data_IF_157481367023
#
_entry.id   IF_157481367023
#
_cell.length_a   1.000
_cell.length_b   1.000
_cell.length_c   1.000
_cell.angle_alpha   90.00
_cell.angle_beta   90.00
_cell.angle_gamma   90.00
#
_symmetry.space_group_name_H-M   'P 1'
#
loop_
_entity.id
_entity.type
_entity.pdbx_description
1 polymer ?
#
# COMPACT_ATOMS: atom_id res chain seq x y z
N UNK A 1 12.75 10.36 7.84
CA UNK A 1 11.59 9.71 7.40
C UNK A 1 10.88 8.74 8.65
N UNK A 2 9.94 9.14 9.27
CA UNK A 2 9.99 7.74 10.27
C UNK A 2 9.14 6.39 9.67
N UNK A 3 9.92 5.55 10.29
CA UNK A 3 9.26 4.51 10.13
C UNK A 3 8.48 3.58 11.26
N UNK A 4 7.04 3.50 10.54
CA UNK A 4 6.05 3.02 11.64
C UNK A 4 6.34 1.07 11.12
N UNK A 5 6.44 0.68 12.18
CA UNK A 5 6.32 -0.91 11.91
C UNK A 5 4.90 -1.33 12.41
N UNK A 6 4.43 -1.99 11.31
CA UNK A 6 3.19 -2.48 10.80
C UNK A 6 2.86 -4.23 11.04
N UNK A 7 2.15 -4.74 12.18
CA UNK A 7 2.18 -5.96 12.45
C UNK A 7 1.01 -6.80 11.39
N UNK A 8 1.45 -7.40 10.94
CA UNK A 8 0.10 -8.72 9.61
C UNK A 8 0.20 -9.94 10.35
N UNK A 9 -1.25 -9.63 10.72
CA UNK A 9 -1.86 -11.18 11.42
C UNK A 9 -1.97 -12.35 9.95
N UNK A 10 -1.80 -13.35 10.57
CA UNK A 10 -1.25 -14.88 9.99
C UNK A 10 -2.90 -14.98 8.74
N UNK A 11 -3.58 -13.71 8.70
CA UNK A 11 -4.96 -13.84 8.17
C UNK A 11 -4.58 -12.87 6.80
N UNK A 12 -3.25 -12.00 6.70
CA UNK A 12 -3.27 -11.16 6.04
C UNK A 12 -3.84 -9.47 6.19
N UNK A 13 -4.10 -9.63 7.87
CA UNK A 13 -4.64 -8.55 7.93
C UNK A 13 -3.88 -7.33 8.71
N UNK A 14 -3.13 -6.47 8.04
CA UNK A 14 -2.23 -5.69 8.72
C UNK A 14 -3.46 -4.87 9.71
N UNK A 15 -2.80 -3.97 11.02
CA UNK A 15 -2.80 -3.57 12.42
C UNK A 15 -1.99 -2.20 12.10
N UNK A 16 -2.69 -1.58 12.17
CA UNK A 16 -1.66 -0.09 12.49
C UNK A 16 -1.51 0.36 13.63
N UNK A 17 -0.47 0.74 14.07
CA UNK A 17 -0.64 1.54 15.45
C UNK A 17 -1.50 2.96 15.13
N UNK A 18 -2.05 3.59 15.97
CA UNK A 18 -2.98 4.76 16.03
C UNK A 18 -2.28 5.46 14.77
N UNK A 19 -2.69 5.66 13.85
CA UNK A 19 -2.08 6.57 12.89
C UNK A 19 -3.14 7.40 12.87
N UNK A 20 -3.38 8.83 12.58
CA UNK A 20 -5.01 9.87 12.82
C UNK A 20 -4.91 9.92 10.86
N UNK A 21 -5.74 9.09 10.40
CA UNK A 21 -6.54 9.37 8.88
C UNK A 21 -5.41 9.57 7.76
N UNK A 22 -3.79 9.89 7.89
CA UNK A 22 -3.02 9.62 6.83
C UNK A 22 -2.89 8.46 6.24
N UNK A 23 -2.10 8.35 5.00
CA UNK A 23 -2.13 7.77 3.87
C UNK A 23 -0.86 6.71 4.48
N UNK A 24 -0.76 5.73 4.58
CA UNK A 24 0.72 5.26 4.96
C UNK A 24 1.34 5.16 3.32
N UNK A 25 2.62 5.41 2.98
CA UNK A 25 3.85 5.20 2.14
C UNK A 25 4.81 4.64 2.53
N UNK A 26 4.69 4.02 1.48
CA UNK A 26 5.39 2.57 1.37
C UNK A 26 6.54 2.53 0.00
N UNK A 27 8.09 2.67 -0.02
CA UNK A 27 8.67 1.98 -0.86
C UNK A 27 8.40 0.73 -1.83
N UNK A 28 8.46 1.15 -3.01
CA UNK A 28 8.27 -0.50 -4.16
C UNK A 28 9.03 -1.70 -3.47
N UNK A 29 10.21 -1.53 -2.46
CA UNK A 29 10.83 -2.88 -1.78
C UNK A 29 10.18 -2.93 -0.99
N UNK A 30 9.50 -2.31 0.03
CA UNK A 30 9.17 -2.54 1.19
C UNK A 30 7.32 -3.09 0.61
N UNK A 31 6.49 -2.60 -0.21
CA UNK A 31 5.42 -3.31 -0.85
C UNK A 31 5.69 -4.58 -1.83
N UNK A 32 6.79 -4.85 -1.88
CA UNK A 32 7.03 -6.32 -2.83
C UNK A 32 7.23 -7.03 -1.16
N UNK A 33 7.76 -7.01 -0.53
CA UNK A 33 7.68 -7.61 0.99
C UNK A 33 6.79 -7.95 1.75
N UNK A 34 5.56 -6.63 1.70
CA UNK A 34 4.77 -6.77 2.11
C UNK A 34 3.57 -8.03 1.42
N UNK A 35 4.12 -7.99 -0.02
CA UNK A 35 2.38 -8.94 -0.32
C UNK A 35 3.29 -9.78 -0.77
N UNK A 36 4.84 -9.97 -0.80
CA UNK A 36 5.10 -11.48 -0.85
C UNK A 36 5.04 -11.54 -2.70
N UNK A 37 5.70 -10.36 -3.83
CA UNK A 37 5.20 -10.40 -4.71
C UNK A 37 6.85 -10.43 -5.43
N UNK A 38 6.94 -9.97 -6.49
CA UNK A 38 8.21 -10.02 -7.29
C UNK A 38 7.89 -8.32 -7.78
N UNK A 39 8.81 -7.44 -7.99
CA UNK A 39 8.89 -6.28 -8.50
C UNK A 39 8.12 -6.04 -9.40
N UNK A 40 8.24 -6.75 -10.68
CA UNK A 40 7.80 -6.45 -11.67
C UNK A 40 6.28 -7.01 -12.13
N UNK A 41 5.48 -7.72 -11.05
CA UNK A 41 4.43 -8.14 -10.58
C UNK A 41 3.64 -7.05 -10.24
N UNK A 42 4.11 -6.02 -8.75
CA UNK A 42 3.93 -5.30 -8.90
C UNK A 42 3.93 -3.71 -9.67
N UNK A 43 4.83 -3.68 -10.43
CA UNK A 43 4.61 -2.58 -11.73
C UNK A 43 3.35 -2.75 -12.12
N UNK A 44 3.31 -3.99 -12.91
CA UNK A 44 1.97 -4.28 -13.85
C UNK A 44 0.86 -3.70 -13.01
N UNK A 45 0.32 -4.04 -11.80
CA UNK A 45 -0.45 -3.87 -10.47
C UNK A 45 -1.05 -2.93 -10.40
N UNK A 46 -0.27 -1.95 -9.99
CA UNK A 46 0.21 -0.35 -9.82
C UNK A 46 -0.27 0.36 -11.48
N UNK A 47 0.57 0.09 -12.77
CA UNK A 47 -0.27 0.31 -14.13
C UNK A 47 -1.19 0.07 -14.43
N UNK A 48 -1.69 -1.47 -14.03
CA UNK A 48 -2.79 -1.41 -13.79
C UNK A 48 -4.17 -0.72 -13.69
N UNK A 49 -3.80 -0.59 -12.16
CA UNK A 49 -4.46 0.33 -11.67
C UNK A 49 -4.97 1.91 -11.54
N UNK A 50 -3.79 2.42 -12.22
CA UNK A 50 -3.30 3.66 -13.02
C UNK A 50 -4.32 4.07 -14.36
N UNK A 51 -4.47 3.18 -14.94
CA UNK A 51 -4.86 2.89 -16.56
C UNK A 51 -6.57 2.64 -16.01
N UNK A 52 -7.17 2.08 -14.75
CA UNK A 52 -8.58 2.20 -14.35
C UNK A 52 -9.21 3.00 -14.21
N UNK A 53 -7.89 4.78 -13.99
CA UNK A 53 -8.61 5.45 -12.97
C UNK A 53 -8.79 5.73 -11.70
N UNK A 54 -8.69 4.40 -11.10
CA UNK A 54 -9.35 4.05 -9.91
C UNK A 54 -8.13 4.96 -8.62
N UNK A 55 -6.97 5.43 -9.27
CA UNK A 55 -6.42 6.08 -8.33
C UNK A 55 -5.25 7.08 -9.34
N UNK A 56 -5.09 8.19 -9.30
CA UNK A 56 -4.18 9.22 -9.84
C UNK A 56 -2.92 9.03 -9.26
N UNK A 57 -2.12 9.11 -10.32
CA UNK A 57 -0.67 8.32 -10.12
C UNK A 57 -0.30 9.93 -9.77
N UNK A 58 -0.13 10.93 -9.72
CA UNK A 58 -0.05 12.08 -9.10
C UNK A 58 -0.17 12.35 -7.62
N UNK A 59 -1.47 11.81 -7.21
CA UNK A 59 -2.25 11.49 -5.82
C UNK A 59 -1.73 10.70 -4.92
N UNK A 60 -0.82 9.38 -5.35
CA UNK A 60 -0.40 8.58 -4.82
C UNK A 60 1.01 7.78 -5.08
N UNK A 61 1.66 8.53 -5.80
CA UNK A 61 3.03 8.10 -5.93
C UNK A 61 3.75 9.75 -5.71
N UNK A 62 4.89 9.35 -5.11
CA UNK A 62 5.90 10.52 -5.09
C UNK A 62 7.12 9.84 -5.23
N UNK A 63 8.22 10.78 -5.72
CA UNK A 63 9.60 10.37 -5.75
C UNK A 63 10.22 11.19 -4.37
N UNK A 64 10.76 10.25 -3.61
CA UNK A 64 11.59 11.19 -2.30
C UNK A 64 12.80 11.38 -2.68
N UNK A 65 13.73 11.97 -1.34
CA UNK A 65 14.73 11.57 -0.80
C UNK A 65 14.90 10.94 0.43
N UNK A 66 15.28 9.46 0.27
CA UNK A 66 15.76 8.92 1.98
C UNK A 66 16.93 9.61 2.30
N UNK A 67 16.60 9.29 3.86
CA UNK A 67 17.38 9.56 4.68
C UNK A 67 19.29 9.71 4.55
N UNK A 68 19.16 8.37 3.52
CA UNK A 68 20.62 7.55 3.17
C UNK A 68 21.18 7.77 2.06
N UNK A 69 20.43 9.53 1.30
CA UNK A 69 20.58 10.10 0.04
C UNK A 69 20.04 9.52 -1.33
N UNK A 70 19.33 8.41 -0.98
CA UNK A 70 19.03 7.42 -2.17
C UNK A 70 17.42 8.13 -2.85
N UNK A 71 17.17 8.17 -3.84
CA UNK A 71 15.76 8.58 -4.19
C UNK A 71 15.01 7.07 -4.17
N UNK A 72 13.69 7.43 -3.87
CA UNK A 72 12.71 6.05 -4.33
C UNK A 72 11.34 6.78 -4.46
N UNK A 73 10.88 5.89 -5.41
CA UNK A 73 9.15 5.39 -5.75
C UNK A 73 8.78 5.25 -4.40
N UNK A 74 7.71 6.20 -3.97
CA UNK A 74 6.88 5.38 -2.20
C UNK A 74 5.13 5.90 -3.25
N UNK A 75 4.54 5.16 -2.37
CA UNK A 75 2.91 4.76 -2.67
C UNK A 75 1.87 5.16 -1.70
N UNK A 76 1.26 5.46 -1.54
CA UNK A 76 0.63 6.39 -0.74
C UNK A 76 -0.82 5.45 -0.95
N UNK A 77 -0.92 4.65 0.58
CA UNK A 77 -2.05 3.64 0.72
C UNK A 77 -3.17 4.43 1.59
N UNK A 78 -4.30 4.66 0.54
CA UNK A 78 -5.61 4.89 1.59
C UNK A 78 -6.06 2.93 2.24
N UNK A 79 -5.07 2.69 3.43
CA UNK A 79 -5.71 1.53 3.81
C UNK A 79 -7.18 1.55 4.91
N UNK A 80 -7.65 2.39 4.91
CA UNK A 80 -9.13 2.14 5.19
C UNK A 80 -10.32 1.37 4.28
N UNK A 81 -9.32 0.83 2.81
CA UNK A 81 -9.94 -0.14 1.96
C UNK A 81 -9.43 -1.66 2.17
N UNK A 82 -8.97 -2.21 2.98
CA UNK A 82 -8.28 -3.43 2.94
C UNK A 82 -9.34 -4.31 3.81
N UNK A 83 -10.99 -3.77 3.63
CA UNK A 83 -11.98 -4.82 4.19
C UNK A 83 -12.27 -5.36 2.82
N UNK A 84 -11.34 -6.99 3.12
CA UNK A 84 -11.89 -8.02 2.49
C UNK A 84 -13.48 -8.18 2.08
N UNK A 85 -14.15 -7.83 0.87
CA UNK A 85 -15.26 -7.77 0.80
C UNK A 85 -15.32 -9.45 0.13
N UNK A 86 -15.75 -10.16 1.25
CA UNK A 86 -17.11 -11.11 0.99
C UNK A 86 -17.50 -11.68 1.77
N UNK A 87 -18.88 -11.43 1.83
CA UNK A 87 -19.95 -12.02 2.67
C UNK A 87 -21.16 -11.85 2.66
N UNK A 88 -21.95 -11.72 1.94
CA UNK A 88 -23.64 -12.27 1.41
C UNK A 88 -24.26 -12.78 2.83
N UNK A 89 -25.02 -12.00 3.58
CA UNK A 89 -25.66 -12.44 4.74
C UNK A 89 -26.80 -12.72 3.48
N UNK A 90 -27.00 -13.91 3.52
CA UNK A 90 -28.39 -14.59 3.24
C UNK A 90 -28.93 -14.47 4.08
N UNK A 91 -30.51 -13.45 3.77
CA UNK A 91 -31.14 -13.78 4.52
C UNK A 91 -32.18 -15.02 5.27
N UNK A 92 -32.34 -15.85 5.83
CA UNK A 92 -33.21 -16.67 6.05
C UNK A 92 -33.03 -16.85 7.93
#
# INVERSE_FOLDING_TARGET
MERVIITTTEYGKVILPDIPNENVWMSEPELVELFGVIAPTLRAAVRAVYKSGVLKEYEVQKYVCLENGCYADVFGFPYQQLRCGTGAQSHI
#
